data_IF_412175703164
#
_entry.id   IF_412175703164
#
_cell.length_a   1.000
_cell.length_b   1.000
_cell.length_c   1.000
_cell.angle_alpha   90.00
_cell.angle_beta   90.00
_cell.angle_gamma   90.00
#
_symmetry.space_group_name_H-M   'P 1'
#
loop_
_entity.id
_entity.type
_entity.pdbx_description
1 polymer ?
#
# COMPACT_ATOMS: atom_id res chain seq x y z
N UNK A 1 20.49 3.98 5.01
CA UNK A 1 21.22 3.09 6.59
C UNK A 1 21.93 3.66 7.47
N UNK A 2 21.63 3.35 8.66
CA UNK A 2 22.27 3.98 10.13
C UNK A 2 22.89 2.89 10.46
N UNK A 3 24.15 2.84 11.25
CA UNK A 3 25.11 1.55 11.83
C UNK A 3 24.03 1.67 13.20
N UNK A 4 23.69 0.75 13.89
CA UNK A 4 23.24 1.11 14.71
C UNK A 4 24.46 1.40 16.04
N UNK A 5 25.67 0.77 15.70
CA UNK A 5 26.81 0.53 16.58
C UNK A 5 27.88 1.17 17.06
N UNK A 6 28.23 1.95 15.13
CA UNK A 6 29.51 3.12 15.57
C UNK A 6 28.34 4.30 14.74
N UNK A 7 27.15 4.78 14.53
CA UNK A 7 26.25 5.81 14.88
C UNK A 7 26.62 6.47 12.90
N UNK A 8 27.52 5.61 11.92
CA UNK A 8 28.00 6.33 10.52
C UNK A 8 26.22 6.44 9.83
N UNK A 9 26.02 7.31 9.07
CA UNK A 9 24.98 6.76 8.00
C UNK A 9 25.30 7.01 6.74
N UNK A 10 24.83 6.21 6.03
CA UNK A 10 24.56 5.93 4.43
C UNK A 10 23.80 6.40 3.83
N UNK A 11 23.64 7.15 2.83
CA UNK A 11 22.95 7.50 1.77
C UNK A 11 22.88 7.09 0.39
N UNK A 12 22.25 5.59 0.51
CA UNK A 12 22.34 4.59 -1.22
C UNK A 12 20.91 5.51 -1.59
N UNK A 13 21.68 5.88 -3.66
CA UNK A 13 20.10 5.99 -4.25
C UNK A 13 19.82 4.70 -4.80
N UNK A 14 18.51 4.25 -4.93
CA UNK A 14 17.71 2.57 -4.75
C UNK A 14 17.05 2.67 -6.36
N UNK A 15 16.97 4.30 -6.61
CA UNK A 15 15.74 4.01 -7.82
C UNK A 15 16.43 5.64 -8.56
N UNK A 16 15.92 5.96 -10.04
CA UNK A 16 17.00 7.13 -10.62
C UNK A 16 15.71 7.76 -10.42
N UNK A 17 16.43 8.48 -9.28
CA UNK A 17 15.59 10.12 -8.58
C UNK A 17 16.24 11.42 -9.41
N UNK A 18 15.15 12.19 -9.96
CA UNK A 18 16.12 13.31 -10.68
C UNK A 18 16.63 14.07 -9.02
N UNK A 19 15.86 14.17 -8.18
CA UNK A 19 16.20 15.33 -6.70
C UNK A 19 17.31 14.60 -6.48
N UNK A 20 17.36 13.40 -5.80
CA UNK A 20 18.90 12.39 -5.62
C UNK A 20 19.72 12.62 -6.60
N UNK A 21 20.26 12.91 -7.13
CA UNK A 21 20.93 12.58 -8.33
C UNK A 21 21.15 14.32 -8.44
N UNK A 22 20.36 15.01 -7.94
CA UNK A 22 20.94 16.74 -7.97
C UNK A 22 21.71 16.71 -7.15
N UNK A 23 20.71 16.29 -5.73
CA UNK A 23 21.33 16.36 -4.54
C UNK A 23 22.81 15.51 -4.49
N UNK A 24 23.44 14.01 -4.94
CA UNK A 24 24.36 14.18 -5.34
C UNK A 24 25.34 14.84 -5.85
N UNK A 25 24.97 15.27 -6.84
CA UNK A 25 25.75 16.91 -7.49
C UNK A 25 26.76 17.79 -6.99
N UNK A 26 25.28 18.21 -5.73
CA UNK A 26 25.72 19.55 -4.90
C UNK A 26 26.43 19.13 -3.91
N UNK A 27 26.61 17.58 -3.39
CA UNK A 27 27.51 17.33 -2.32
C UNK A 27 27.90 16.19 -2.93
N UNK A 28 29.22 16.20 -3.58
CA UNK A 28 29.91 14.90 -4.16
C UNK A 28 30.33 14.08 -2.49
N UNK A 29 29.87 12.59 -2.87
CA UNK A 29 29.78 11.35 -1.82
C UNK A 29 29.07 11.87 -0.95
N UNK A 30 27.76 12.13 -0.92
CA UNK A 30 26.87 12.03 0.17
C UNK A 30 26.21 10.77 -0.09
N UNK A 31 25.62 10.72 -1.50
CA UNK A 31 24.89 9.32 -2.13
C UNK A 31 25.71 8.49 -2.41
N UNK A 32 25.34 7.33 -2.20
CA UNK A 32 26.33 6.16 -2.70
C UNK A 32 25.58 5.82 -3.89
N UNK A 33 25.94 4.96 -5.25
CA UNK A 33 24.86 4.33 -6.12
C UNK A 33 24.45 2.73 -5.33
N UNK A 34 23.17 1.95 -5.38
CA UNK A 34 22.79 1.33 -5.05
C UNK A 34 24.07 -0.25 -5.06
N UNK A 35 24.46 0.17 -5.90
CA UNK A 35 25.84 -1.55 -5.91
C UNK A 35 26.94 -1.26 -4.65
N UNK A 36 26.67 -0.31 -3.91
CA UNK A 36 27.68 -0.01 -3.10
C UNK A 36 27.09 -0.45 -1.70
N UNK A 37 25.80 -1.05 -1.50
CA UNK A 37 24.81 -1.30 -0.96
C UNK A 37 25.56 -3.08 -0.48
N UNK A 38 25.74 -3.38 0.93
CA UNK A 38 26.14 -4.50 1.01
C UNK A 38 24.70 -5.52 0.75
N UNK A 39 24.65 -6.87 -0.12
CA UNK A 39 23.94 -7.38 -0.34
C UNK A 39 22.57 -7.95 0.63
N UNK A 40 23.37 -7.94 2.08
CA UNK A 40 22.13 -8.25 2.95
C UNK A 40 21.23 -7.60 3.16
N UNK A 41 21.35 -6.31 3.09
CA UNK A 41 21.03 -4.72 3.35
C UNK A 41 19.94 -4.43 2.10
N UNK A 42 20.25 -4.98 1.00
CA UNK A 42 19.88 -4.83 -0.51
C UNK A 42 18.54 -5.48 -0.41
N UNK A 43 18.81 -6.86 0.35
CA UNK A 43 17.74 -8.32 0.38
C UNK A 43 16.53 -7.43 1.50
N UNK A 44 16.48 -6.06 1.99
CA UNK A 44 15.45 -5.75 3.19
C UNK A 44 14.99 -4.85 2.68
N UNK A 45 15.54 -4.10 2.15
CA UNK A 45 14.82 -3.01 1.07
C UNK A 45 13.38 -2.82 0.64
N UNK A 46 12.84 -1.73 1.45
CA UNK A 46 11.07 -1.68 1.51
C UNK A 46 10.41 -0.57 0.19
N UNK A 47 9.51 -0.53 -0.52
CA UNK A 47 9.13 0.49 -0.84
C UNK A 47 8.53 1.38 0.56
N UNK A 48 8.73 2.64 0.10
CA UNK A 48 8.26 3.77 1.52
C UNK A 48 7.02 3.59 1.72
N UNK A 49 6.43 3.11 2.55
CA UNK A 49 4.91 3.09 2.68
C UNK A 49 4.15 4.97 2.61
N UNK A 50 4.92 5.80 3.22
CA UNK A 50 4.94 6.79 3.04
C UNK A 50 5.10 7.47 1.42
N UNK A 51 5.69 7.42 0.69
CA UNK A 51 5.96 7.41 -0.70
C UNK A 51 4.68 6.92 -1.35
N UNK A 52 4.55 5.54 -1.04
CA UNK A 52 3.41 5.03 -1.83
C UNK A 52 1.77 5.69 -1.53
N UNK A 53 1.67 6.23 -0.09
CA UNK A 53 0.16 6.54 0.05
C UNK A 53 0.44 7.97 -0.60
N UNK A 54 1.21 8.65 -1.22
CA UNK A 54 1.40 10.39 -1.68
C UNK A 54 1.00 8.89 -3.29
N UNK A 55 1.56 8.74 -3.37
CA UNK A 55 1.03 8.22 -5.24
C UNK A 55 -0.25 7.80 -4.75
N UNK A 56 -0.53 6.72 -3.69
CA UNK A 56 -2.34 6.33 -3.84
C UNK A 56 -3.22 7.75 -3.90
N UNK A 57 -3.00 8.63 -2.82
CA UNK A 57 -3.24 9.67 -2.95
C UNK A 57 -3.64 10.55 -3.65
N UNK A 58 -2.49 10.89 -5.15
CA UNK A 58 -2.46 11.20 -5.53
C UNK A 58 -3.11 10.53 -7.20
N UNK A 59 -3.04 9.56 -7.35
CA UNK A 59 -4.21 8.72 -8.21
C UNK A 59 -5.29 8.67 -8.08
N UNK A 60 -6.11 8.99 -6.87
CA UNK A 60 -7.43 9.43 -6.15
C UNK A 60 -8.08 9.91 -7.27
N UNK A 61 -7.17 11.05 -8.33
CA UNK A 61 -7.59 11.54 -8.95
C UNK A 61 -7.26 11.56 -10.47
N UNK A 62 -5.83 11.27 -10.30
CA UNK A 62 -4.97 11.35 -12.04
C UNK A 62 -5.44 10.04 -12.50
N UNK A 63 -6.33 8.90 -12.11
CA UNK A 63 -6.33 7.70 -12.73
C UNK A 63 -7.87 8.03 -13.83
N UNK A 64 -7.83 9.27 -14.40
CA UNK A 64 -9.26 10.15 -14.66
C UNK A 64 -8.75 10.85 -16.28
N UNK A 65 -8.53 9.53 -17.35
CA UNK A 65 -8.44 10.22 -18.56
C UNK A 65 -9.19 11.27 -19.04
N UNK A 66 -10.38 11.42 -18.98
CA UNK A 66 -11.27 12.43 -19.42
C UNK A 66 -11.18 13.90 -18.79
N UNK A 67 -10.88 14.69 -19.73
CA UNK A 67 -10.63 15.94 -19.20
C UNK A 67 -12.42 16.50 -18.17
N UNK A 68 -12.98 16.41 -19.01
CA UNK A 68 -14.21 16.73 -18.19
C UNK A 68 -14.64 15.92 -16.58
N UNK A 69 -14.56 14.55 -16.80
CA UNK A 69 -14.41 13.97 -15.63
C UNK A 69 -13.99 14.19 -14.28
N UNK A 70 -12.39 14.10 -15.13
CA UNK A 70 -11.18 15.35 -14.36
C UNK A 70 -11.59 16.35 -13.19
N UNK A 71 -12.05 17.28 -14.10
CA UNK A 71 -12.64 18.58 -13.69
C UNK A 71 -13.85 18.70 -12.69
N UNK A 72 -15.11 17.85 -13.00
CA UNK A 72 -16.43 17.42 -12.54
C UNK A 72 -15.59 16.67 -11.41
N UNK A 73 -14.93 15.91 -11.74
CA UNK A 73 -14.48 14.89 -10.26
C UNK A 73 -15.99 13.67 -10.08
N UNK A 74 -16.01 13.29 -11.45
CA UNK A 74 -17.62 12.61 -11.80
C UNK A 74 -17.39 10.75 -11.14
N UNK A 75 -15.80 10.59 -11.32
CA UNK A 75 -15.21 9.28 -10.80
C UNK A 75 -13.93 9.10 -9.84
N UNK A 76 -14.27 9.96 -8.83
CA UNK A 76 -12.74 10.82 -7.84
C UNK A 76 -13.10 9.10 -7.27
N UNK A 77 -12.04 8.95 -7.08
CA UNK A 77 -11.57 7.71 -6.05
C UNK A 77 -11.53 7.89 -4.51
N UNK A 78 -11.15 7.46 -3.60
CA UNK A 78 -10.88 7.38 -2.25
C UNK A 78 -10.39 6.34 -1.90
N UNK A 79 -9.19 6.44 -1.16
CA UNK A 79 -8.82 5.13 -0.47
C UNK A 79 -9.75 4.46 0.50
N UNK A 80 -9.96 2.67 0.62
CA UNK A 80 -10.77 2.40 1.35
C UNK A 80 -10.53 2.21 2.47
N UNK A 81 -11.86 2.28 3.33
CA UNK A 81 -11.67 2.10 4.71
C UNK A 81 -12.00 0.88 5.58
N UNK A 82 -11.20 0.98 6.80
CA UNK A 82 -11.58 -0.27 7.47
C UNK A 82 -12.19 -0.12 9.11
N UNK A 83 -12.54 -1.00 10.10
CA UNK A 83 -12.55 -0.75 11.48
C UNK A 83 -11.49 -1.21 12.08
N UNK A 84 -10.88 -0.09 12.70
CA UNK A 84 -9.83 -0.24 13.60
C UNK A 84 -10.68 0.01 15.38
N UNK A 85 -10.30 -1.00 15.84
CA UNK A 85 -10.61 -1.05 17.21
C UNK A 85 -12.32 -0.12 17.26
N UNK A 86 -12.81 0.59 17.42
CA UNK A 86 -14.22 1.13 17.10
C UNK A 86 -14.53 2.25 16.36
N UNK A 87 -13.64 2.48 15.76
CA UNK A 87 -13.52 3.61 14.49
C UNK A 87 -13.51 3.46 13.46
N UNK A 88 -14.02 3.89 12.65
CA UNK A 88 -13.38 4.06 10.80
C UNK A 88 -12.52 4.74 10.43
N UNK A 89 -11.23 4.09 9.80
CA UNK A 89 -10.75 4.93 9.34
C UNK A 89 -9.75 4.93 8.08
N UNK A 90 -9.34 5.50 7.76
CA UNK A 90 -8.44 4.65 6.27
C UNK A 90 -7.44 4.13 6.28
N UNK A 91 -7.93 2.90 5.53
CA UNK A 91 -6.73 2.15 5.28
C UNK A 91 -5.01 2.91 5.09
N UNK A 92 -4.39 2.13 6.00
CA UNK A 92 -2.71 2.39 5.24
C UNK A 92 -2.44 1.39 4.54
N UNK A 93 -1.21 1.78 3.87
CA UNK A 93 -0.71 0.86 3.22
C UNK A 93 0.43 -0.48 3.58
N UNK A 94 -0.34 -1.55 3.57
CA UNK A 94 0.29 -2.93 4.13
C UNK A 94 0.80 -3.64 3.37
N UNK A 95 2.18 -4.65 3.48
CA UNK A 95 2.90 -5.35 3.48
C UNK A 95 2.45 -6.70 3.10
N UNK A 96 2.46 -7.67 2.35
CA UNK A 96 2.16 -8.60 1.60
C UNK A 96 2.96 -9.68 0.50
N UNK A 97 2.89 -11.35 1.09
CA UNK A 97 3.13 -11.74 0.19
C UNK A 97 2.52 -12.10 -0.68
N UNK A 98 2.18 -11.94 -1.64
CA UNK A 98 1.27 -12.17 -2.35
C UNK A 98 1.52 -12.77 -4.00
N UNK A 99 1.01 -13.84 -4.81
CA UNK A 99 0.77 -13.85 -5.70
C UNK A 99 0.27 -13.39 -6.64
N UNK A 100 0.60 -12.21 -7.53
CA UNK A 100 0.10 -11.21 -8.22
C UNK A 100 -0.50 -12.08 -9.59
N UNK A 101 -1.77 -11.42 -10.27
CA UNK A 101 -2.29 -11.90 -11.25
C UNK A 101 -1.37 -12.08 -12.44
N UNK A 102 -0.95 -12.87 -13.30
CA UNK A 102 0.15 -13.22 -14.01
C UNK A 102 1.40 -13.08 -13.99
N UNK A 103 2.22 -13.60 -12.93
CA UNK A 103 3.17 -13.69 -12.32
C UNK A 103 3.36 -15.19 -11.62
N UNK A 104 4.44 -15.74 -12.06
CA UNK A 104 4.68 -17.33 -11.38
C UNK A 104 4.53 -17.90 -10.33
N UNK A 105 5.54 -16.54 -9.50
CA UNK A 105 5.86 -17.31 -7.89
C UNK A 105 5.00 -15.84 -7.05
N UNK A 106 5.26 -16.19 -5.68
CA UNK A 106 4.39 -15.19 -4.67
C UNK A 106 6.34 -14.07 -5.16
N UNK A 107 5.57 -12.84 -4.68
CA UNK A 107 6.26 -11.43 -4.19
C UNK A 107 6.36 -10.93 -3.12
N UNK A 108 7.09 -9.60 -2.93
CA UNK A 108 6.61 -9.28 -1.52
C UNK A 108 6.37 -7.82 -1.84
N UNK A 109 5.07 -7.34 -1.79
CA UNK A 109 4.74 -5.91 -2.09
C UNK A 109 3.71 -5.38 -1.11
N UNK A 110 3.55 -4.28 -1.34
CA UNK A 110 2.83 -3.30 -0.33
C UNK A 110 1.23 -2.55 -1.55
N UNK A 111 0.36 -2.67 -0.97
CA UNK A 111 -1.17 -2.77 -1.36
C UNK A 111 -1.96 -1.61 -0.75
N UNK A 112 -2.77 -0.71 -1.23
CA UNK A 112 -3.78 -0.23 -1.04
C UNK A 112 -5.12 0.01 -1.79
N UNK A 113 -6.21 -0.74 -1.20
CA UNK A 113 -7.41 -0.43 -1.82
C UNK A 113 -8.00 0.81 -2.14
N UNK A 114 -8.68 1.08 -3.43
CA UNK A 114 -9.74 2.10 -3.93
C UNK A 114 -10.89 1.56 -3.59
N UNK A 115 -11.73 2.66 -3.20
CA UNK A 115 -13.49 2.89 -3.10
C UNK A 115 -13.47 3.95 -3.98
N UNK A 116 -14.83 3.64 -5.12
CA UNK A 116 -15.32 5.13 -5.47
C UNK A 116 -15.85 5.77 -4.73
N UNK A 117 -15.28 7.36 -4.73
CA UNK A 117 -15.63 8.43 -3.34
C UNK A 117 -17.35 8.65 -3.11
N UNK A 118 -17.88 7.93 -1.88
CA UNK A 118 -18.48 7.84 -1.08
C UNK A 118 -19.36 6.67 -1.40
N UNK A 119 -18.87 5.65 -1.80
CA UNK A 119 -19.35 3.96 -1.96
C UNK A 119 -17.98 3.24 -0.75
N UNK A 120 -18.72 2.28 -0.89
CA UNK A 120 -17.77 0.65 0.00
C UNK A 120 -17.18 -0.27 -0.74
N UNK A 121 -17.84 -0.39 -1.95
CA UNK A 121 -17.63 -1.00 -2.99
C UNK A 121 -16.03 -0.94 -3.75
N UNK A 122 -15.32 -1.99 -3.76
CA UNK A 122 -13.84 -2.08 -4.46
C UNK A 122 -14.08 -1.63 -5.98
N UNK A 123 -13.09 -1.10 -6.57
CA UNK A 123 -12.87 -0.40 -7.54
C UNK A 123 -11.43 -0.85 -8.24
N UNK A 124 -10.38 -0.51 -7.51
CA UNK A 124 -9.09 -1.07 -7.57
C UNK A 124 -8.60 -1.41 -6.52
N UNK A 125 -7.50 -1.86 -6.65
CA UNK A 125 -6.04 -2.37 -5.80
C UNK A 125 -4.55 -1.67 -6.46
N UNK A 126 -4.01 -1.03 -5.86
CA UNK A 126 -2.76 -0.25 -6.45
C UNK A 126 -1.78 -1.05 -5.70
N UNK A 127 -0.75 -1.73 -6.38
CA UNK A 127 0.61 -2.71 -5.81
C UNK A 127 1.53 -2.05 -5.84
N UNK A 128 2.81 -2.15 -4.58
CA UNK A 128 4.00 -1.75 -4.99
C UNK A 128 4.46 -3.02 -4.93
N UNK A 129 5.53 -3.30 -6.18
CA UNK A 129 6.36 -4.50 -6.03
C UNK A 129 7.87 -3.85 -5.29
N UNK A 130 8.15 -5.14 -4.23
CA UNK A 130 9.57 -4.69 -3.12
C UNK A 130 10.40 -5.47 -3.38
N UNK A 131 10.12 -6.59 -5.02
CA UNK A 131 11.25 -7.75 -4.93
C UNK A 131 12.05 -7.04 -6.13
N UNK A 132 13.33 -7.39 -6.46
CA UNK A 132 14.04 -7.74 -7.62
C UNK A 132 13.97 -6.61 -8.75
N UNK A 133 14.42 -6.78 -9.68
CA UNK A 133 14.41 -5.71 -10.52
C UNK A 133 13.21 -4.79 -10.96
N UNK A 134 12.19 -5.14 -10.47
CA UNK A 134 10.69 -4.87 -10.17
C UNK A 134 10.69 -3.74 -9.29
N UNK A 135 11.40 -3.75 -8.38
CA UNK A 135 11.47 -2.76 -7.18
C UNK A 135 10.48 -1.31 -7.10
N UNK A 136 9.98 -0.92 -6.71
CA UNK A 136 9.03 0.04 -6.91
C UNK A 136 7.87 0.31 -8.27
N UNK A 137 7.80 -0.63 -9.30
CA UNK A 137 7.05 -0.49 -10.22
C UNK A 137 5.73 -0.76 -9.62
N UNK A 138 4.53 0.31 -9.90
CA UNK A 138 3.47 0.46 -9.13
C UNK A 138 2.66 -0.35 -10.54
N UNK A 139 1.72 -0.80 -10.02
CA UNK A 139 0.67 -1.96 -10.61
C UNK A 139 -0.84 -1.51 -10.16
N UNK A 140 -1.43 -1.10 -10.72
CA UNK A 140 -3.20 -0.95 -11.06
C UNK A 140 -4.14 -1.82 -11.05
N UNK A 141 -4.83 -3.07 -10.76
CA UNK A 141 -5.46 -3.92 -10.86
C UNK A 141 -6.71 -3.00 -10.44
N UNK A 142 -7.56 -2.34 -12.10
CA UNK A 142 -9.11 -2.50 -11.90
C UNK A 142 -9.92 -3.02 -12.34
N UNK A 143 -11.10 -3.07 -11.13
CA UNK A 143 -12.23 -3.75 -10.95
C UNK A 143 -12.68 -3.80 -12.04
N UNK A 144 -13.76 -4.55 -12.65
CA UNK A 144 -14.97 -4.29 -13.60
C UNK A 144 -16.30 -3.60 -13.09
N UNK A 145 -16.60 -2.51 -13.54
CA UNK A 145 -17.67 -2.16 -13.09
C UNK A 145 -19.14 -2.93 -13.05
N UNK A 146 -19.00 -3.75 -14.52
CA UNK A 146 -20.37 -4.28 -14.15
C UNK A 146 -20.76 -5.68 -12.82
N UNK A 147 -19.19 -5.75 -11.92
CA UNK A 147 -19.51 -6.80 -10.88
C UNK A 147 -19.25 -6.01 -9.69
N UNK A 148 -20.16 -6.53 -8.99
CA UNK A 148 -19.76 -5.68 -7.33
C UNK A 148 -18.17 -6.41 -6.34
N UNK A 149 -17.62 -5.91 -6.61
CA UNK A 149 -16.44 -6.10 -5.26
C UNK A 149 -16.43 -5.74 -4.09
N UNK A 150 -16.72 -6.49 -3.24
CA UNK A 150 -16.90 -6.12 -1.31
C UNK A 150 -15.63 -5.05 -1.20
N UNK A 151 -15.53 -3.78 -0.91
CA UNK A 151 -14.38 -3.16 -0.39
C UNK A 151 -14.46 -3.40 0.99
N UNK A 152 -13.66 -3.13 1.59
CA UNK A 152 -12.97 -3.59 3.17
C UNK A 152 -13.73 -3.40 4.41
N UNK A 153 -14.89 -2.22 4.16
CA UNK A 153 -15.99 -2.25 5.01
C UNK A 153 -16.97 -2.97 4.91
N UNK A 154 -17.23 -3.48 3.75
CA UNK A 154 -18.44 -4.25 3.49
C UNK A 154 -17.94 -5.83 3.97
N UNK A 155 -16.66 -6.88 3.78
CA UNK A 155 -15.99 -7.46 4.07
C UNK A 155 -16.50 -7.39 6.24
N UNK A 156 -15.85 -6.13 6.54
CA UNK A 156 -15.96 -6.62 7.86
C UNK A 156 -17.72 -6.59 8.44
N UNK A 157 -18.65 -5.86 7.53
CA UNK A 157 -19.77 -5.96 7.70
C UNK A 157 -20.15 -7.43 7.79
N UNK A 158 -20.09 -8.20 6.41
CA UNK A 158 -20.29 -9.98 6.45
C UNK A 158 -19.70 -10.45 7.40
N UNK A 159 -18.59 -9.71 8.11
CA UNK A 159 -18.20 -10.93 9.19
C UNK A 159 -18.96 -10.68 10.73
N UNK A 160 -19.32 -9.11 10.33
CA UNK A 160 -20.20 -8.65 11.73
C UNK A 160 -21.36 -9.65 11.69
N UNK A 161 -22.12 -9.61 10.40
CA UNK A 161 -23.63 -10.38 10.32
C UNK A 161 -23.39 -11.89 10.32
N UNK A 162 -21.93 -12.65 10.36
CA UNK A 162 -22.24 -13.92 9.88
C UNK A 162 -22.35 -13.99 11.74
N UNK A 163 -23.20 -15.31 12.06
CA UNK A 163 -23.44 -15.36 13.56
C UNK A 163 -22.88 -16.46 13.84
N UNK A 164 -21.64 -17.23 13.34
CA UNK A 164 -20.89 -17.94 13.91
C UNK A 164 -19.57 -17.74 14.42
N UNK A 165 -19.56 -16.55 13.52
CA UNK A 165 -18.04 -15.89 13.76
C UNK A 165 -18.25 -15.16 14.94
N UNK A 166 -19.55 -14.08 15.05
CA UNK A 166 -20.25 -13.06 15.94
C UNK A 166 -19.95 -14.10 17.46
N UNK A 167 -20.60 -15.05 17.29
CA UNK A 167 -20.57 -15.93 18.39
C UNK A 167 -19.06 -16.08 19.18
N UNK A 168 -18.28 -16.27 18.19
CA UNK A 168 -16.98 -16.68 18.69
C UNK A 168 -16.25 -15.77 19.15
N UNK A 169 -15.83 -14.47 18.13
CA UNK A 169 -15.83 -13.34 19.33
C UNK A 169 -16.60 -12.67 20.66
N UNK A 170 -17.59 -13.21 21.05
CA UNK A 170 -18.26 -12.72 21.98
C UNK A 170 -18.04 -13.82 23.05
N UNK A 171 -17.72 -14.76 23.04
CA UNK A 171 -17.33 -15.89 23.53
C UNK A 171 -15.89 -15.76 23.75
N UNK A 172 -14.72 -14.71 23.06
CA UNK A 172 -13.63 -15.08 23.30
C UNK A 172 -13.40 -13.50 24.30
N UNK A 173 -14.63 -12.58 23.78
CA UNK A 173 -14.22 -11.24 24.86
C UNK A 173 -14.80 -11.31 26.11
N UNK A 174 -15.71 -12.11 25.94
CA UNK A 174 -16.45 -13.02 27.49
C UNK A 174 -15.32 -13.94 28.62
N UNK A 175 -14.49 -14.36 27.91
CA UNK A 175 -13.38 -15.15 28.51
C UNK A 175 -12.34 -14.01 28.86
N UNK A 176 -12.19 -12.80 28.62
CA UNK A 176 -11.37 -11.91 28.55
C UNK A 176 -9.86 -11.93 27.78
N UNK A 177 -10.00 -12.75 26.70
CA UNK A 177 -9.53 -12.86 25.27
C UNK A 177 -9.44 -11.03 24.81
N UNK A 178 -8.56 -10.88 24.12
CA UNK A 178 -8.66 -9.52 23.05
C UNK A 178 -8.27 -9.73 21.89
N UNK A 179 -9.21 -9.18 20.72
CA UNK A 179 -8.86 -10.14 19.32
C UNK A 179 -8.68 -8.41 18.53
N UNK A 180 -7.95 -7.96 17.64
CA UNK A 180 -7.67 -7.14 16.87
C UNK A 180 -7.92 -7.51 15.21
N UNK A 181 -9.12 -6.29 14.86
CA UNK A 181 -9.34 -6.59 13.26
C UNK A 181 -8.76 -6.14 12.45
N UNK A 182 -7.42 -6.66 11.24
CA UNK A 182 -6.96 -5.40 10.61
C UNK A 182 -7.14 -5.82 9.43
#
# INVERSE_FOLDING_TARGET
VVDAYEGTVNFYQVQDEPIATTIGKIYPGLIKDKSEMPEDLANHIRYSNTYFEIQAKTYQRYHMDDVNVFYQNEDKWSIGTEIYGQSEKEMEPNYYILKLPGEEAEEFVNTIPFTPSGKKNMTGLLVAKNDGSEYGKLILYRLPKDKVVYGPMQIESQIDQNTEISKEFSLWNSSGSTYTRG
#
